data_IF_309488675794
#
_entry.id   IF_309488675794
#
_cell.length_a   1.000
_cell.length_b   1.000
_cell.length_c   1.000
_cell.angle_alpha   90.00
_cell.angle_beta   90.00
_cell.angle_gamma   90.00
#
_symmetry.space_group_name_H-M   'P 1'
#
loop_
_entity.id
_entity.type
_entity.pdbx_description
1 polymer ?
#
# COMPACT_ATOMS: atom_id res chain seq x y z
N UNK A 1 34.48 10.14 -7.83
CA UNK A 1 33.91 11.11 -6.93
C UNK A 1 32.78 11.15 -6.20
N UNK A 2 32.22 11.17 -5.33
CA UNK A 2 30.48 10.82 -4.74
C UNK A 2 29.76 11.84 -5.28
N UNK A 3 28.81 11.67 -5.90
CA UNK A 3 27.62 12.08 -6.18
C UNK A 3 26.85 12.73 -5.06
N UNK A 4 27.06 14.15 -4.74
CA UNK A 4 26.24 14.54 -3.58
C UNK A 4 25.02 14.97 -3.57
N UNK A 5 24.21 14.99 -5.07
CA UNK A 5 23.50 14.98 -5.22
C UNK A 5 21.96 14.40 -4.73
N UNK A 6 21.17 14.90 -4.22
CA UNK A 6 19.86 14.80 -3.18
C UNK A 6 18.90 14.60 -3.78
N UNK A 7 18.49 13.06 -3.55
CA UNK A 7 17.29 12.53 -3.96
C UNK A 7 16.33 12.00 -2.83
N UNK A 8 14.99 12.77 -3.58
CA UNK A 8 13.47 12.75 -2.05
C UNK A 8 12.59 11.70 -2.70
N UNK A 9 12.23 10.70 -2.01
CA UNK A 9 11.16 9.73 -2.05
C UNK A 9 10.19 10.06 -0.81
N UNK A 10 8.94 10.40 -1.16
CA UNK A 10 8.00 10.02 0.01
C UNK A 10 6.93 9.19 -0.48
N UNK A 11 6.66 8.71 0.37
CA UNK A 11 5.03 7.86 0.81
C UNK A 11 4.33 8.33 1.52
N UNK A 12 3.02 9.54 1.04
CA UNK A 12 2.16 9.27 1.66
C UNK A 12 0.49 9.02 1.24
N UNK A 13 -0.02 8.95 2.73
CA UNK A 13 -1.27 8.00 2.95
C UNK A 13 -2.04 8.55 4.07
N UNK A 14 -3.38 7.75 4.02
CA UNK A 14 -4.21 8.01 5.22
C UNK A 14 -3.59 7.30 6.30
N UNK A 15 -2.67 6.48 6.73
CA UNK A 15 -1.60 6.02 7.77
C UNK A 15 -1.09 6.77 8.46
N UNK A 16 -0.12 7.64 7.75
CA UNK A 16 1.02 8.55 7.68
C UNK A 16 1.60 9.08 6.68
N UNK A 17 2.88 9.75 6.82
CA UNK A 17 3.73 10.12 5.94
C UNK A 17 5.16 9.90 6.15
N UNK A 18 5.84 8.79 5.20
CA UNK A 18 7.35 8.69 5.30
C UNK A 18 8.12 9.46 4.69
N UNK A 19 9.21 10.16 4.66
CA UNK A 19 10.58 10.34 3.96
C UNK A 19 11.73 9.69 3.90
N UNK A 20 12.19 9.44 2.52
CA UNK A 20 13.61 8.94 2.37
C UNK A 20 14.35 10.06 1.72
N UNK A 21 15.78 10.28 2.07
CA UNK A 21 16.60 11.13 1.64
C UNK A 21 17.94 10.14 1.19
N UNK A 22 18.44 10.10 -0.44
CA UNK A 22 19.27 9.27 -0.26
C UNK A 22 20.49 10.20 -1.26
N UNK A 23 21.93 10.19 -1.20
CA UNK A 23 22.43 10.69 -2.18
C UNK A 23 22.68 9.54 -3.45
N UNK A 24 23.20 10.07 -4.63
CA UNK A 24 23.24 9.60 -5.93
C UNK A 24 24.21 8.12 -5.88
N UNK A 25 24.84 7.74 -4.92
CA UNK A 25 25.96 6.81 -4.55
C UNK A 25 24.96 5.67 -3.69
N UNK A 26 23.68 6.14 -3.31
CA UNK A 26 22.83 5.02 -2.87
C UNK A 26 23.00 5.08 -1.06
N UNK A 27 23.37 6.08 -0.05
CA UNK A 27 23.83 6.63 0.99
C UNK A 27 22.46 7.37 1.17
N UNK A 28 21.66 6.84 2.56
CA UNK A 28 20.73 7.46 3.00
C UNK A 28 21.04 8.55 4.04
N UNK A 29 20.84 10.04 3.81
CA UNK A 29 21.26 11.02 4.10
C UNK A 29 20.07 11.37 5.65
N UNK A 30 18.67 11.11 5.77
CA UNK A 30 18.00 10.98 6.13
C UNK A 30 16.69 10.22 6.02
N UNK A 31 15.82 10.08 7.43
CA UNK A 31 14.49 9.39 6.97
C UNK A 31 13.92 10.29 8.12
N UNK A 32 12.24 10.49 7.50
CA UNK A 32 11.45 11.33 8.49
C UNK A 32 10.13 10.82 8.36
N UNK A 33 9.16 11.03 9.27
CA UNK A 33 8.09 10.62 9.13
C UNK A 33 6.96 11.70 9.90
N UNK A 34 5.86 11.81 9.22
CA UNK A 34 4.87 13.08 9.90
C UNK A 34 3.05 11.99 9.48
N UNK A 35 2.30 12.87 9.81
CA UNK A 35 1.05 12.77 10.20
C UNK A 35 0.62 12.31 8.68
N UNK A 36 -0.88 11.67 9.03
CA UNK A 36 -1.26 11.10 7.62
C UNK A 36 -1.92 12.15 6.92
N UNK A 37 -2.11 12.51 5.69
CA UNK A 37 -2.05 13.25 4.39
C UNK A 37 -4.05 12.64 4.09
N UNK A 38 -4.68 13.95 4.50
CA UNK A 38 -6.35 14.09 3.95
C UNK A 38 -6.53 14.39 2.87
N UNK A 39 -8.06 14.82 2.28
CA UNK A 39 -7.93 15.07 1.12
C UNK A 39 -7.85 16.18 0.88
N UNK A 40 -6.34 16.35 0.41
CA UNK A 40 -5.49 17.80 -0.50
C UNK A 40 -6.74 18.54 -0.47
N UNK A 41 -7.76 18.46 -1.65
CA UNK A 41 -8.75 18.97 -2.80
C UNK A 41 -9.40 19.79 -1.34
N UNK A 42 -9.92 19.26 -0.54
CA UNK A 42 -11.02 19.92 0.93
C UNK A 42 -10.17 21.07 1.32
N UNK A 43 -11.43 21.63 1.75
CA UNK A 43 -10.74 23.31 2.61
C UNK A 43 -9.93 22.89 3.80
N UNK A 44 -8.75 23.77 3.44
CA UNK A 44 -7.44 23.65 4.63
C UNK A 44 -6.73 22.89 3.86
N UNK A 45 -6.89 21.35 3.27
CA UNK A 45 -6.40 20.06 2.57
C UNK A 45 -4.61 20.53 2.07
N UNK A 46 -4.46 21.56 1.31
CA UNK A 46 -3.61 22.20 0.66
C UNK A 46 -2.26 22.83 2.15
N UNK A 47 -2.96 23.41 3.24
CA UNK A 47 -2.49 23.94 4.05
C UNK A 47 -1.70 22.69 5.22
N UNK A 48 -2.43 21.79 5.19
CA UNK A 48 -2.23 20.43 5.98
C UNK A 48 -1.44 19.21 5.61
N UNK A 49 -1.54 19.52 3.94
CA UNK A 49 -0.25 18.52 2.83
C UNK A 49 1.06 19.38 3.15
N UNK A 50 1.02 20.89 3.30
CA UNK A 50 2.34 21.61 3.17
C UNK A 50 2.83 21.42 4.65
N UNK A 51 2.02 21.61 5.94
CA UNK A 51 2.73 21.06 7.27
C UNK A 51 2.90 19.39 7.20
N UNK A 52 2.45 18.91 6.86
CA UNK A 52 3.07 17.76 6.92
C UNK A 52 4.15 16.86 5.87
N UNK A 53 4.50 17.93 4.93
CA UNK A 53 5.50 17.46 4.28
C UNK A 53 6.54 18.08 4.60
N UNK A 54 6.38 19.57 5.27
CA UNK A 54 7.89 19.84 6.00
C UNK A 54 8.22 19.59 7.14
N UNK A 55 6.97 18.89 7.90
CA UNK A 55 7.24 18.21 9.25
C UNK A 55 8.09 16.85 8.89
N UNK A 56 7.85 15.91 7.63
CA UNK A 56 8.25 14.74 7.56
C UNK A 56 10.18 15.30 7.18
N UNK A 57 10.34 16.24 6.27
CA UNK A 57 11.59 17.02 5.87
C UNK A 57 12.62 17.20 6.96
N UNK A 58 11.71 17.73 7.93
CA UNK A 58 12.30 18.39 9.22
C UNK A 58 12.82 17.86 9.73
N UNK A 59 12.45 16.60 10.57
CA UNK A 59 12.46 15.34 10.57
C UNK A 59 13.68 14.63 9.72
N UNK A 60 13.68 14.64 8.83
CA UNK A 60 14.88 13.75 7.77
C UNK A 60 15.78 14.74 7.50
N UNK A 61 15.87 16.38 7.22
CA UNK A 61 16.76 17.26 7.23
C UNK A 61 17.08 18.07 8.28
N UNK A 62 17.30 18.16 9.74
CA UNK A 62 16.62 18.84 10.38
C UNK A 62 17.46 20.24 10.07
N UNK A 63 18.53 20.77 10.22
CA UNK A 63 18.98 21.68 9.25
C UNK A 63 20.10 22.19 7.86
N UNK A 64 19.40 21.74 7.40
CA UNK A 64 19.84 21.60 5.58
C UNK A 64 18.53 22.50 4.87
N UNK A 65 18.83 23.15 4.28
CA UNK A 65 18.15 23.57 2.93
C UNK A 65 17.59 22.18 2.33
N UNK A 66 16.26 22.37 1.79
CA UNK A 66 15.48 21.21 0.79
C UNK A 66 15.65 21.53 -0.46
N UNK A 67 16.86 21.12 -1.26
CA UNK A 67 17.14 21.34 -2.37
C UNK A 67 17.45 19.85 -3.17
N UNK A 68 16.57 19.39 -4.03
CA UNK A 68 16.70 17.84 -4.67
C UNK A 68 17.13 18.15 -6.26
N UNK A 69 17.91 17.04 -6.46
CA UNK A 69 18.27 16.86 -7.76
C UNK A 69 17.12 16.41 -8.44
N UNK A 70 16.33 15.19 -7.64
CA UNK A 70 15.11 14.81 -8.40
C UNK A 70 14.00 14.52 -7.13
N UNK A 71 12.84 14.36 -6.89
CA UNK A 71 11.69 13.51 -5.87
C UNK A 71 10.93 13.04 -6.81
N UNK A 72 9.90 11.84 -6.06
CA UNK A 72 9.01 11.27 -6.11
C UNK A 72 8.42 10.96 -5.45
N UNK A 73 7.03 10.97 -5.09
CA UNK A 73 5.92 11.12 -4.40
C UNK A 73 5.01 10.28 -4.96
N UNK A 74 4.71 9.54 -3.74
CA UNK A 74 3.46 8.05 -4.01
C UNK A 74 2.63 8.26 -3.09
N UNK A 75 1.47 9.27 -3.93
CA UNK A 75 0.52 9.34 -2.56
C UNK A 75 -0.43 8.74 -3.38
N UNK A 76 -1.76 8.48 -1.99
CA UNK A 76 -2.70 7.71 -2.11
C UNK A 76 -3.97 8.11 -2.68
N UNK A 77 -4.48 7.90 -3.91
CA UNK A 77 -5.76 8.87 -4.54
C UNK A 77 -5.32 9.56 -5.84
N UNK A 78 -4.00 9.87 -5.90
CA UNK A 78 -3.46 10.48 -6.98
C UNK A 78 -3.64 9.53 -8.11
N UNK A 79 -4.46 10.43 -9.32
CA UNK A 79 -4.51 9.86 -10.44
C UNK A 79 -3.76 11.27 -11.72
N UNK A 80 -2.40 10.53 -12.27
CA UNK A 80 -1.66 11.00 -13.16
C UNK A 80 -2.44 11.99 -14.10
N UNK A 81 -1.93 13.46 -14.33
CA UNK A 81 -3.00 14.50 -14.97
C UNK A 81 -4.11 14.68 -14.46
N UNK A 82 -4.62 14.38 -13.01
CA UNK A 82 -5.49 14.82 -12.81
C UNK A 82 -4.94 16.16 -11.53
N UNK A 83 -6.55 16.49 -11.29
CA UNK A 83 -6.53 18.17 -10.53
C UNK A 83 -5.87 17.49 -9.24
N UNK A 84 -6.14 16.59 -8.55
CA UNK A 84 -5.05 16.38 -7.25
C UNK A 84 -3.81 16.41 -7.19
N UNK A 85 -2.93 15.81 -8.70
CA UNK A 85 -1.75 15.44 -8.93
C UNK A 85 -0.98 17.16 -8.73
N UNK A 86 -1.92 18.26 -9.75
CA UNK A 86 -1.57 19.56 -9.82
C UNK A 86 -1.47 20.55 -8.40
N UNK A 87 -2.66 20.23 -7.39
CA UNK A 87 -2.71 20.45 -5.72
C UNK A 87 -1.64 20.42 -5.66
N UNK A 88 -1.18 19.08 -5.62
CA UNK A 88 0.65 17.99 -4.63
C UNK A 88 1.46 19.14 -4.95
N UNK A 89 1.73 19.07 -6.65
CA UNK A 89 2.81 19.78 -7.07
C UNK A 89 2.95 21.02 -6.99
N UNK A 90 2.06 21.99 -6.85
CA UNK A 90 1.46 23.31 -6.54
C UNK A 90 2.29 23.46 -5.06
N UNK A 91 1.78 22.53 -3.95
CA UNK A 91 2.53 22.60 -2.78
C UNK A 91 3.92 22.37 -2.78
N UNK A 92 4.25 21.40 -3.37
CA UNK A 92 5.48 20.63 -3.27
C UNK A 92 6.51 22.44 -3.55
N UNK A 93 6.29 22.77 -4.78
CA UNK A 93 6.69 24.19 -4.88
C UNK A 93 7.09 25.07 -3.68
N UNK A 94 6.09 24.96 -2.89
CA UNK A 94 6.15 26.04 -1.55
C UNK A 94 6.60 25.45 -0.38
N UNK A 95 7.17 23.84 -0.67
CA UNK A 95 7.85 23.38 0.48
C UNK A 95 9.59 23.50 0.24
N UNK A 96 9.69 22.73 -0.84
CA UNK A 96 11.01 22.68 -1.20
C UNK A 96 11.49 22.59 -2.71
N UNK A 97 12.63 23.11 -3.20
CA UNK A 97 13.36 23.14 -4.31
C UNK A 97 13.74 22.09 -5.01
N UNK A 98 13.05 21.49 -6.44
CA UNK A 98 13.54 20.39 -7.11
C UNK A 98 13.99 20.38 -8.25
N UNK A 99 14.86 20.11 -8.96
CA UNK A 99 14.67 20.02 -10.43
C UNK A 99 14.15 18.95 -11.49
N UNK A 100 13.28 18.10 -10.82
CA UNK A 100 12.73 16.81 -11.69
C UNK A 100 11.65 16.93 -10.25
N UNK A 101 10.30 16.86 -10.80
CA UNK A 101 9.73 16.34 -9.42
C UNK A 101 8.20 15.44 -10.25
N UNK A 102 8.14 14.02 -9.78
CA UNK A 102 7.49 12.95 -10.06
C UNK A 102 6.35 12.91 -9.28
N UNK A 103 5.19 12.51 -9.57
CA UNK A 103 4.20 12.18 -8.38
C UNK A 103 3.43 11.44 -8.95
N UNK A 104 2.85 10.02 -8.00
CA UNK A 104 1.67 9.07 -8.98
C UNK A 104 1.17 8.28 -7.42
N UNK A 105 1.01 7.43 -8.05
CA UNK A 105 -0.25 6.49 -6.79
C UNK A 105 0.45 6.71 -6.19
N UNK A 106 0.28 5.74 -4.81
CA UNK A 106 1.46 4.58 -3.87
C UNK A 106 1.49 3.21 -4.15
N UNK A 107 0.35 2.97 -4.99
CA UNK A 107 0.77 1.68 -5.30
C UNK A 107 2.19 1.27 -6.43
N UNK A 108 2.63 2.31 -7.27
CA UNK A 108 3.54 2.63 -7.85
C UNK A 108 4.93 2.56 -7.00
N UNK A 109 5.10 3.39 -6.24
CA UNK A 109 6.16 2.88 -5.35
C UNK A 109 6.33 1.74 -4.64
N UNK A 110 4.76 0.62 -4.20
CA UNK A 110 5.31 -0.32 -3.48
C UNK A 110 5.73 -0.88 -4.62
N UNK A 111 5.88 -1.19 -6.07
CA UNK A 111 6.44 -1.67 -7.12
C UNK A 111 7.49 -1.75 -7.01
N UNK A 112 7.40 -0.54 -7.26
CA UNK A 112 8.94 0.12 -7.51
C UNK A 112 10.25 -0.39 -6.06
N UNK A 113 9.70 -0.90 -5.04
CA UNK A 113 9.97 -0.78 -3.78
C UNK A 113 10.44 -2.40 -3.55
N UNK A 114 9.30 -3.38 -3.63
CA UNK A 114 8.70 -4.19 -3.50
C UNK A 114 9.92 -5.64 -4.63
N UNK A 115 9.90 -4.60 -5.78
CA UNK A 115 10.63 -5.60 -7.13
C UNK A 115 11.86 -4.77 -8.02
N UNK A 116 12.25 -3.86 -6.95
CA UNK A 116 13.12 -3.04 -7.18
C UNK A 116 13.59 -2.46 -8.52
N UNK A 117 12.37 -2.06 -9.03
CA UNK A 117 12.00 -1.15 -10.29
C UNK A 117 12.17 -2.45 -11.76
N UNK A 118 11.82 -3.80 -11.29
CA UNK A 118 12.00 -4.45 -12.10
C UNK A 118 10.50 -5.11 -12.33
N UNK A 119 10.28 -5.64 -13.83
CA UNK A 119 9.14 -6.15 -14.08
C UNK A 119 8.30 -7.17 -13.45
N UNK A 120 7.47 -7.21 -12.89
CA UNK A 120 6.29 -8.05 -11.95
C UNK A 120 5.14 -7.34 -11.59
N UNK A 121 4.77 -7.77 -10.86
CA UNK A 121 3.22 -7.43 -10.22
C UNK A 121 3.25 -7.06 -8.55
N UNK A 122 2.59 -5.60 -8.02
CA UNK A 122 2.52 -6.12 -6.63
C UNK A 122 1.14 -6.10 -6.37
N UNK A 123 0.90 -6.56 -5.32
CA UNK A 123 -0.55 -6.81 -4.37
C UNK A 123 -0.36 -6.14 -3.09
N UNK A 124 -1.05 -5.53 -3.22
CA UNK A 124 -0.87 -4.86 -1.99
C UNK A 124 -2.46 -4.60 -1.10
N UNK A 125 -2.03 -4.89 0.07
CA UNK A 125 -3.45 -5.41 0.85
C UNK A 125 -3.18 -4.60 2.46
N UNK A 126 -3.99 -3.68 2.88
CA UNK A 126 -3.88 -2.65 4.22
C UNK A 126 -5.09 -2.40 4.45
N UNK A 127 -5.47 -1.66 4.75
CA UNK A 127 -7.22 -0.94 4.98
C UNK A 127 -7.75 -1.58 3.55
N UNK A 128 -7.35 -0.95 2.60
CA UNK A 128 -8.30 -1.79 1.26
C UNK A 128 -6.68 -2.42 0.63
N UNK A 129 -7.23 -3.04 -0.60
CA UNK A 129 -6.66 -3.86 -1.70
C UNK A 129 -6.54 -3.39 -3.07
N UNK A 130 -4.98 -3.21 -3.40
CA UNK A 130 -4.91 -2.83 -5.08
C UNK A 130 -3.64 -4.07 -5.84
N UNK A 131 -3.99 -3.94 -7.00
CA UNK A 131 -3.20 -5.14 -7.74
C UNK A 131 -2.42 -4.17 -9.03
N UNK A 132 -1.05 -3.87 -8.95
CA UNK A 132 -0.79 -3.18 -9.67
C UNK A 132 0.68 -4.21 -10.51
N UNK A 133 0.92 -3.39 -11.92
CA UNK A 133 2.01 -4.35 -12.93
C UNK A 133 2.92 -3.62 -13.57
N UNK A 134 3.56 -3.96 -14.21
CA UNK A 134 5.25 -3.19 -15.03
C UNK A 134 5.35 -3.94 -15.45
N UNK A 135 5.29 -4.02 -16.79
CA UNK A 135 5.95 -5.09 -17.97
C UNK A 135 7.33 -5.01 -18.66
N UNK A 136 7.63 -5.60 -19.01
CA UNK A 136 9.28 -5.54 -19.73
C UNK A 136 9.45 -4.33 -20.41
N UNK A 137 7.85 -3.53 -21.38
CA UNK A 137 8.32 -2.33 -22.21
C UNK A 137 7.69 -1.08 -20.98
N UNK A 138 7.27 -1.30 -19.96
CA UNK A 138 6.98 -0.51 -18.61
C UNK A 138 5.86 0.18 -18.99
N UNK A 139 4.77 -0.56 -19.62
CA UNK A 139 3.34 -0.63 -19.52
C UNK A 139 3.13 -0.78 -18.41
N UNK A 140 1.79 -0.02 -17.91
CA UNK A 140 1.17 -0.52 -16.37
C UNK A 140 -0.30 -0.94 -16.32
N UNK A 141 -0.72 -1.91 -15.30
CA UNK A 141 -2.14 -2.13 -15.28
C UNK A 141 -2.51 -2.54 -13.95
N UNK A 142 -3.57 -1.89 -13.97
CA UNK A 142 -4.27 -2.02 -12.05
C UNK A 142 -5.60 -2.76 -11.96
N UNK A 143 -5.21 -3.86 -10.83
CA UNK A 143 -7.19 -4.23 -10.80
C UNK A 143 -7.03 -3.35 -9.15
N UNK A 144 -8.56 -3.48 -9.15
CA UNK A 144 -8.46 -3.29 -7.58
C UNK A 144 -8.70 -1.73 -7.17
N UNK A 145 -8.16 -0.96 -6.35
CA UNK A 145 -8.71 0.23 -5.72
C UNK A 145 -9.16 0.93 -5.97
N UNK A 146 -10.86 0.87 -6.15
CA UNK A 146 -12.13 1.28 -6.42
C UNK A 146 -13.04 1.86 -4.67
N UNK A 147 -11.71 1.76 -3.76
CA UNK A 147 -12.28 2.22 -2.40
C UNK A 147 -13.32 1.45 -1.63
N UNK A 148 -13.19 2.06 -0.41
CA UNK A 148 -13.99 0.37 0.16
C UNK A 148 -15.45 0.08 0.02
N UNK A 149 -16.21 0.91 -0.53
CA UNK A 149 -17.47 1.45 -0.98
C UNK A 149 -17.89 0.30 -1.59
N UNK A 150 -17.00 0.14 -3.24
CA UNK A 150 -16.95 -0.09 -4.38
C UNK A 150 -16.03 -1.56 -4.71
N UNK A 151 -15.45 -1.98 -3.57
CA UNK A 151 -13.66 -2.84 -3.71
C UNK A 151 -13.05 -3.04 -2.57
N UNK A 152 -11.60 -2.73 -2.33
CA UNK A 152 -11.00 -3.17 -1.69
C UNK A 152 -11.40 -5.12 -0.99
N UNK A 153 -11.74 -5.82 -1.53
CA UNK A 153 -11.70 -7.09 -0.73
C UNK A 153 -10.83 -7.51 -0.83
N UNK A 154 -10.37 -8.26 -0.30
CA UNK A 154 -9.11 -8.97 0.72
C UNK A 154 -8.25 -7.80 1.44
N UNK A 155 -8.36 -6.47 1.63
CA UNK A 155 -8.19 -5.55 2.44
C UNK A 155 -8.46 -5.88 4.15
N UNK A 156 -7.96 -5.16 4.65
CA UNK A 156 -8.16 -5.00 6.01
C UNK A 156 -10.02 -4.80 6.55
N UNK A 157 -10.22 -3.92 5.73
CA UNK A 157 -11.66 -3.04 6.22
C UNK A 157 -12.74 -4.35 5.01
N UNK A 158 -12.54 -4.71 4.30
CA UNK A 158 -12.77 -5.64 3.67
C UNK A 158 -13.00 -6.87 4.28
N UNK A 159 -12.36 -7.60 5.30
CA UNK A 159 -12.17 -8.77 5.52
C UNK A 159 -13.09 -8.68 7.01
N UNK A 160 -13.01 -7.03 7.46
CA UNK A 160 -14.09 -6.75 8.69
C UNK A 160 -15.51 -6.97 8.93
N UNK A 161 -15.34 -5.79 7.54
CA UNK A 161 -16.79 -5.68 6.86
C UNK A 161 -17.70 -6.90 6.67
N UNK A 162 -17.17 -8.22 6.04
CA UNK A 162 -17.41 -9.15 5.62
C UNK A 162 -17.68 -10.16 6.73
N UNK A 163 -16.56 -9.87 8.11
CA UNK A 163 -16.95 -10.68 8.82
C UNK A 163 -17.95 -10.66 9.76
N UNK A 164 -18.50 -8.80 10.00
CA UNK A 164 -19.60 -8.61 10.72
C UNK A 164 -20.56 -8.81 9.57
N UNK A 165 -20.54 -8.40 8.49
CA UNK A 165 -22.23 -9.31 7.15
C UNK A 165 -22.27 -10.57 7.92
N UNK A 166 -21.38 -11.71 7.81
CA UNK A 166 -20.99 -12.93 8.32
C UNK A 166 -22.50 -13.01 9.47
N UNK A 167 -21.63 -12.01 10.41
CA UNK A 167 -22.11 -12.48 11.88
C UNK A 167 -23.81 -12.19 11.91
N UNK A 168 -24.36 -11.03 11.57
CA UNK A 168 -25.83 -10.12 11.19
C UNK A 168 -26.38 -10.99 10.62
N UNK A 169 -25.70 -12.10 9.21
CA UNK A 169 -26.79 -12.99 8.91
C UNK A 169 -26.69 -14.41 9.83
N UNK A 170 -25.66 -14.78 10.59
CA UNK A 170 -25.80 -16.13 11.48
C UNK A 170 -27.06 -15.64 12.53
N UNK A 171 -26.83 -14.34 12.96
CA UNK A 171 -27.75 -13.91 14.55
C UNK A 171 -29.39 -13.84 13.58
N UNK A 172 -29.37 -13.62 12.18
CA UNK A 172 -30.63 -13.83 11.31
C UNK A 172 -31.29 -15.49 11.20
N UNK A 173 -30.12 -15.69 10.84
CA UNK A 173 -30.60 -17.36 10.98
C UNK A 173 -30.54 -18.06 12.31
N UNK A 174 -30.53 -17.52 13.66
CA UNK A 174 -30.51 -18.18 14.63
C UNK A 174 -29.39 -19.10 14.96
N UNK A 175 -28.51 -18.70 14.08
CA UNK A 175 -27.21 -20.00 14.44
C UNK A 175 -25.92 -18.83 14.85
N UNK A 176 -26.14 -18.20 15.83
CA UNK A 176 -24.65 -17.11 15.87
C UNK A 176 -23.14 -17.77 15.88
N UNK A 177 -22.53 -17.34 15.62
CA UNK A 177 -21.20 -17.51 15.21
C UNK A 177 -20.11 -16.82 16.43
N UNK A 178 -20.57 -17.58 17.58
CA UNK A 178 -20.20 -17.26 18.95
C UNK A 178 -18.77 -16.71 19.39
N UNK A 179 -17.91 -17.38 19.05
CA UNK A 179 -16.11 -16.50 18.73
C UNK A 179 -16.29 -15.48 17.93
N UNK A 180 -16.61 -15.53 16.82
CA UNK A 180 -16.35 -13.92 15.39
C UNK A 180 -17.41 -13.20 16.53
N UNK A 181 -18.38 -13.11 17.49
CA UNK A 181 -19.73 -12.56 18.09
C UNK A 181 -18.86 -11.99 18.58
N UNK A 182 -18.08 -12.36 19.58
CA UNK A 182 -17.76 -12.13 21.18
C UNK A 182 -16.09 -11.19 20.82
N UNK A 183 -15.56 -11.63 20.09
CA UNK A 183 -14.66 -10.82 18.93
C UNK A 183 -14.92 -9.13 19.31
N UNK A 184 -16.13 -9.22 18.08
CA UNK A 184 -16.51 -7.85 17.52
C UNK A 184 -16.63 -6.73 18.51
N UNK A 185 -17.91 -7.72 19.52
CA UNK A 185 -18.16 -6.84 20.87
C UNK A 185 -17.52 -6.93 21.76
N UNK A 186 -16.16 -7.36 22.17
CA UNK A 186 -15.26 -6.97 23.07
C UNK A 186 -14.19 -5.76 22.83
N UNK A 187 -14.06 -6.14 21.20
CA UNK A 187 -13.11 -5.14 20.58
C UNK A 187 -13.92 -3.82 20.29
N UNK A 188 -15.28 -3.67 19.69
CA UNK A 188 -15.91 -2.69 20.10
C UNK A 188 -16.52 -1.79 20.53
N UNK A 189 -16.69 -2.51 21.74
CA UNK A 189 -17.60 -2.64 22.96
C UNK A 189 -19.36 -2.14 22.79
N UNK A 190 -19.77 -2.51 21.48
CA UNK A 190 -20.96 -2.71 21.41
C UNK A 190 -21.10 -3.98 20.29
N UNK A 191 -22.84 -4.61 20.80
CA UNK A 191 -22.99 -5.64 20.34
C UNK A 191 -22.73 -5.47 18.71
N UNK A 192 -22.80 -6.37 17.73
CA UNK A 192 -22.68 -6.39 16.08
C UNK A 192 -23.98 -5.77 15.53
N UNK A 193 -25.33 -6.24 16.55
CA UNK A 193 -26.29 -5.28 15.58
C UNK A 193 -25.85 -3.83 15.73
N UNK A 194 -25.83 -3.05 15.92
CA UNK A 194 -25.49 -1.66 16.48
C UNK A 194 -24.53 -1.10 15.83
N UNK A 195 -23.22 -1.74 15.60
CA UNK A 195 -22.01 -1.55 14.60
C UNK A 195 -22.14 -1.39 13.04
N UNK A 196 -23.09 -1.30 12.68
CA UNK A 196 -23.43 -0.96 11.41
C UNK A 196 -24.54 0.46 11.72
N UNK A 197 -25.03 0.73 12.52
CA UNK A 197 -25.79 2.09 12.69
C UNK A 197 -24.31 2.75 13.25
N UNK A 198 -23.72 2.36 14.30
CA UNK A 198 -22.52 3.62 14.65
C UNK A 198 -21.72 3.54 13.60
N UNK A 199 -21.19 2.64 12.42
CA UNK A 199 -20.88 3.27 11.42
C UNK A 199 -21.24 4.05 10.19
N UNK A 200 -22.64 4.11 9.94
CA UNK A 200 -23.34 4.96 9.54
C UNK A 200 -23.34 6.29 10.34
N UNK A 201 -23.35 6.47 11.70
CA UNK A 201 -23.05 7.71 12.41
C UNK A 201 -21.69 8.40 12.56
N UNK A 202 -20.35 7.70 11.87
CA UNK A 202 -19.45 8.03 11.78
C UNK A 202 -18.66 7.63 12.85
N UNK A 203 -19.37 7.01 13.75
CA UNK A 203 -18.73 6.78 14.93
C UNK A 203 -17.43 6.08 14.87
N UNK A 204 -17.22 5.22 13.91
CA UNK A 204 -15.97 4.51 13.18
C UNK A 204 -15.61 4.91 12.20
N UNK A 205 -14.32 4.88 11.59
CA UNK A 205 -13.60 5.10 10.56
C UNK A 205 -13.24 3.90 9.48
N UNK A 206 -13.41 3.84 8.61
CA UNK A 206 -12.88 2.92 8.03
C UNK A 206 -11.57 1.82 8.72
N UNK A 207 -10.32 2.79 8.32
CA UNK A 207 -9.01 2.43 8.95
C UNK A 207 -9.12 2.14 10.73
N UNK A 208 -9.98 2.69 11.57
CA UNK A 208 -10.55 1.91 12.87
C UNK A 208 -11.14 0.97 12.92
N UNK A 209 -11.99 0.43 11.81
CA UNK A 209 -12.71 -0.51 11.63
C UNK A 209 -11.85 -1.70 10.88
N UNK A 210 -11.04 -1.51 10.21
CA UNK A 210 -10.00 -2.77 9.85
C UNK A 210 -9.14 -2.88 11.35
N UNK A 211 -8.49 -2.37 12.15
CA UNK A 211 -7.91 -3.10 13.38
C UNK A 211 -8.81 -4.36 14.01
N UNK A 212 -9.43 -4.89 13.50
CA UNK A 212 -10.07 -5.74 14.13
C UNK A 212 -9.28 -7.00 13.28
N UNK A 213 -8.72 -6.82 12.21
CA UNK A 213 -8.38 -8.11 11.20
C UNK A 213 -7.21 -8.87 11.51
N UNK A 214 -6.48 -8.40 12.63
CA UNK A 214 -5.24 -8.93 13.59
C UNK A 214 -5.63 -9.88 14.28
N UNK A 215 -7.10 -9.46 14.87
CA UNK A 215 -7.71 -10.51 15.84
C UNK A 215 -8.54 -11.35 15.58
N UNK A 216 -9.20 -11.50 13.88
CA UNK A 216 -9.59 -11.77 13.36
C UNK A 216 -8.55 -13.21 12.72
N UNK A 217 -7.38 -12.97 12.31
CA UNK A 217 -6.58 -13.84 11.93
C UNK A 217 -5.87 -14.37 13.26
N UNK A 218 -5.94 -14.01 14.76
CA UNK A 218 -5.66 -15.02 15.97
C UNK A 218 -7.12 -15.69 16.01
N UNK A 219 -8.05 -15.59 15.85
CA UNK A 219 -9.34 -16.64 15.67
C UNK A 219 -9.09 -17.68 14.81
N UNK A 220 -8.74 -17.08 13.50
CA UNK A 220 -8.73 -18.30 12.69
C UNK A 220 -7.36 -18.88 12.76
N UNK A 221 -6.76 -18.73 13.28
CA UNK A 221 -4.76 -19.67 13.84
C UNK A 221 -5.87 -20.48 14.82
N UNK A 222 -6.62 -20.19 15.43
CA UNK A 222 -7.24 -21.27 16.50
C UNK A 222 -8.14 -22.13 16.27
N UNK A 223 -8.50 -21.99 14.80
CA UNK A 223 -9.27 -22.72 14.39
C UNK A 223 -10.46 -22.86 14.09
N UNK A 224 -11.45 -21.51 14.47
CA UNK A 224 -12.39 -20.99 14.04
C UNK A 224 -12.71 -20.87 12.65
N UNK A 225 -13.65 -21.49 12.42
CA UNK A 225 -13.89 -22.26 10.66
C UNK A 225 -14.76 -20.95 10.17
N UNK A 226 -15.30 -19.92 10.93
CA UNK A 226 -15.76 -18.53 10.13
C UNK A 226 -14.46 -17.89 9.80
N UNK A 227 -13.96 -17.31 10.94
CA UNK A 227 -12.67 -16.45 10.52
C UNK A 227 -11.40 -17.12 9.38
N UNK A 228 -11.75 -18.57 9.42
CA UNK A 228 -10.51 -19.11 8.40
C UNK A 228 -10.79 -18.70 7.13
N UNK A 229 -12.60 -19.21 6.68
CA UNK A 229 -13.29 -18.52 5.79
C UNK A 229 -13.37 -17.15 5.00
N UNK A 230 -13.17 -16.11 5.72
CA UNK A 230 -12.84 -14.68 5.48
C UNK A 230 -11.55 -14.49 4.75
N UNK A 231 -10.57 -15.20 5.56
CA UNK A 231 -8.92 -15.00 4.94
C UNK A 231 -8.89 -15.92 3.89
N UNK A 232 -9.81 -17.27 3.80
CA UNK A 232 -9.96 -18.25 2.12
C UNK A 232 -10.40 -16.82 1.11
N UNK A 233 -11.16 -16.27 1.36
CA UNK A 233 -12.36 -15.69 0.58
C UNK A 233 -11.46 -13.96 0.21
N UNK A 234 -10.63 -13.46 1.29
CA UNK A 234 -9.68 -12.42 1.31
C UNK A 234 -8.45 -12.83 0.21
N UNK A 235 -7.96 -13.96 0.26
CA UNK A 235 -6.93 -14.88 -0.57
C UNK A 235 -7.41 -14.96 -2.02
N UNK A 236 -9.13 -15.38 -2.32
CA UNK A 236 -8.90 -15.35 -3.65
C UNK A 236 -9.19 -14.34 -4.47
N UNK A 237 -10.05 -13.11 -3.69
CA UNK A 237 -10.24 -11.77 -4.15
C UNK A 237 -8.74 -10.89 -4.41
N UNK A 238 -7.82 -11.41 -3.63
CA UNK A 238 -6.10 -10.97 -4.02
C UNK A 238 -5.65 -11.48 -4.95
N UNK A 239 -6.06 -12.84 -5.18
CA UNK A 239 -5.08 -13.31 -6.60
C UNK A 239 -5.59 -13.36 -7.44
N UNK A 240 -6.88 -13.26 -7.68
CA UNK A 240 -7.85 -12.73 -9.11
C UNK A 240 -7.40 -11.57 -9.24
N UNK A 241 -6.95 -10.52 -8.19
CA UNK A 241 -6.49 -8.90 -8.77
C UNK A 241 -4.86 -9.04 -9.05
N UNK A 242 -4.27 -10.07 -8.95
CA UNK A 242 -2.76 -10.39 -9.36
C UNK A 242 -2.86 -11.02 -11.28
N UNK A 243 -3.65 -12.49 -10.91
CA UNK A 243 -4.30 -12.55 -12.22
C UNK A 243 -4.92 -11.68 -13.42
N UNK A 244 -5.85 -10.36 -12.81
CA UNK A 244 -6.67 -10.07 -14.01
C UNK A 244 -5.47 -9.19 -14.25
N UNK A 245 -4.19 -8.29 -13.82
CA UNK A 245 -3.09 -7.59 -13.85
C UNK A 245 -2.16 -8.44 -14.64
N UNK A 246 -2.03 -9.55 -14.28
CA UNK A 246 -1.03 -10.52 -15.49
C UNK A 246 -1.75 -11.18 -16.85
N UNK A 247 -3.03 -10.76 -17.01
CA UNK A 247 -3.99 -11.06 -18.07
C UNK A 247 -3.91 -9.24 -18.92
N UNK A 248 -4.09 -8.18 -18.29
CA UNK A 248 -3.84 -6.95 -18.91
C UNK A 248 -2.68 -6.65 -19.61
N UNK A 249 -1.37 -7.21 -19.12
CA UNK A 249 -0.06 -6.73 -19.71
C UNK A 249 0.44 -7.82 -20.89
N UNK A 250 1.38 -7.45 -21.34
CA UNK A 250 2.05 -7.82 -22.64
C UNK A 250 2.90 -8.47 -21.88
N UNK A 251 3.70 -9.53 -21.63
CA UNK A 251 4.81 -10.24 -20.85
C UNK A 251 5.79 -10.41 -21.45
N UNK A 252 7.24 -10.31 -22.18
CA UNK A 252 7.93 -11.17 -23.04
C UNK A 252 8.34 -12.35 -22.16
N UNK A 253 8.03 -13.24 -21.10
CA UNK A 253 8.41 -14.42 -20.37
C UNK A 253 6.87 -15.26 -20.30
N UNK A 254 6.93 -16.25 -19.90
CA UNK A 254 5.74 -17.01 -19.45
C UNK A 254 5.99 -16.91 -17.66
N UNK A 255 7.25 -16.42 -16.85
CA UNK A 255 7.17 -16.24 -15.75
C UNK A 255 6.95 -14.75 -15.06
N UNK A 256 6.05 -14.60 -14.36
CA UNK A 256 6.07 -13.54 -13.55
C UNK A 256 6.16 -13.37 -12.09
N UNK A 257 7.03 -12.63 -12.10
CA UNK A 257 7.22 -12.25 -10.55
C UNK A 257 5.92 -11.15 -9.90
N UNK A 258 5.20 -12.13 -8.45
CA UNK A 258 4.55 -11.02 -7.91
C UNK A 258 5.07 -11.07 -6.48
N UNK A 259 4.64 -9.94 -5.88
CA UNK A 259 5.09 -9.51 -4.81
C UNK A 259 3.94 -9.25 -3.28
N UNK A 260 3.72 -9.30 -2.07
CA UNK A 260 2.86 -9.43 -1.48
C UNK A 260 3.02 -7.83 -0.37
N UNK A 261 2.37 -6.85 -0.53
CA UNK A 261 2.64 -5.88 0.23
C UNK A 261 1.45 -5.38 1.24
N UNK A 262 1.73 -5.30 2.44
CA UNK A 262 1.01 -4.30 3.24
C UNK A 262 0.44 -5.47 4.79
N UNK A 263 -0.36 -5.21 5.53
CA UNK A 263 -0.45 -5.18 6.77
C UNK A 263 -1.31 -6.55 6.83
N UNK A 264 -2.19 -7.24 5.94
CA UNK A 264 -3.28 -8.32 6.02
C UNK A 264 -1.93 -9.54 5.57
N UNK A 265 -0.88 -9.23 4.90
CA UNK A 265 0.18 -10.40 4.50
C UNK A 265 0.73 -10.74 6.24
N UNK A 266 0.49 -10.23 7.07
CA UNK A 266 1.29 -10.67 8.66
C UNK A 266 0.48 -12.20 8.46
N UNK A 267 -0.62 -11.79 8.38
CA UNK A 267 -1.33 -13.19 8.70
C UNK A 267 -0.84 -14.91 7.88
N UNK A 268 0.20 -14.52 7.23
CA UNK A 268 1.03 -15.36 6.34
C UNK A 268 0.39 -16.42 6.25
N UNK A 269 0.42 -17.84 6.31
CA UNK A 269 -0.27 -18.67 5.53
C UNK A 269 -1.62 -19.03 5.36
N UNK A 270 -2.39 -18.42 6.15
CA UNK A 270 -3.90 -18.11 5.96
C UNK A 270 -3.99 -17.03 4.59
N UNK A 271 -3.06 -16.25 4.63
CA UNK A 271 -3.58 -15.28 3.04
C UNK A 271 -3.00 -16.11 1.82
N UNK A 272 -1.16 -16.55 1.98
CA UNK A 272 -0.36 -16.52 1.02
C UNK A 272 -0.20 -17.92 0.45
N UNK A 273 -0.92 -19.10 1.50
CA UNK A 273 -1.04 -20.25 0.75
C UNK A 273 -2.49 -20.60 -0.28
N UNK A 274 -3.56 -20.19 0.33
CA UNK A 274 -4.41 -20.06 -0.50
C UNK A 274 -4.58 -19.41 -1.86
N UNK A 275 -3.46 -18.36 -1.72
CA UNK A 275 -3.13 -17.25 -3.00
C UNK A 275 -2.46 -18.16 -4.15
N UNK A 276 -1.48 -18.59 -3.74
CA UNK A 276 -0.43 -19.78 -4.56
C UNK A 276 -0.96 -20.25 -4.84
N UNK A 277 -1.89 -21.27 -4.12
CA UNK A 277 -2.92 -22.31 -4.75
C UNK A 277 -3.48 -21.77 -5.93
N UNK A 278 -4.49 -20.95 -5.76
CA UNK A 278 -5.35 -20.02 -6.98
C UNK A 278 -4.29 -19.75 -8.05
N UNK A 279 -3.59 -19.04 -7.81
CA UNK A 279 -2.55 -18.60 -8.30
C UNK A 279 -1.93 -19.53 -9.83
N UNK A 280 -1.26 -20.93 -9.02
CA UNK A 280 -1.03 -21.98 -9.91
C UNK A 280 -1.71 -22.53 -10.61
N UNK A 281 -3.24 -22.17 -10.77
CA UNK A 281 -3.85 -22.35 -11.40
C UNK A 281 -4.16 -22.11 -12.90
N UNK A 282 -3.54 -21.11 -12.72
CA UNK A 282 -3.21 -20.68 -14.21
C UNK A 282 -2.66 -21.00 -15.01
N UNK A 283 -3.21 -21.34 -16.60
CA UNK A 283 -2.51 -21.93 -18.02
C UNK A 283 -1.56 -21.11 -18.78
N UNK A 284 -1.93 -19.19 -18.72
CA UNK A 284 -1.20 -18.53 -19.56
C UNK A 284 0.14 -18.47 -18.72
N UNK A 285 0.39 -17.67 -17.91
CA UNK A 285 1.22 -17.64 -16.58
C UNK A 285 2.00 -18.59 -15.57
N UNK A 286 3.29 -18.17 -15.30
CA UNK A 286 3.49 -18.96 -14.12
C UNK A 286 4.13 -18.00 -13.05
N UNK A 287 3.06 -17.41 -12.32
CA UNK A 287 2.82 -16.65 -11.36
C UNK A 287 4.06 -17.03 -9.88
N UNK A 288 5.16 -16.12 -9.87
CA UNK A 288 6.17 -16.68 -8.40
C UNK A 288 6.37 -15.69 -7.87
N UNK A 289 6.09 -16.07 -6.67
CA UNK A 289 5.94 -15.32 -5.25
C UNK A 289 7.31 -14.61 -5.28
N UNK A 290 7.71 -13.68 -5.30
CA UNK A 290 9.05 -13.01 -4.68
C UNK A 290 8.74 -12.11 -3.15
N UNK A 291 9.46 -12.42 -2.27
CA UNK A 291 9.36 -11.33 -1.14
C UNK A 291 9.60 -9.93 -1.17
N UNK A 292 9.11 -8.85 -0.91
CA UNK A 292 9.24 -7.41 -1.02
C UNK A 292 10.26 -6.89 -0.74
N UNK A 293 11.66 -6.59 -1.43
CA UNK A 293 12.86 -6.16 -1.28
C UNK A 293 12.53 -4.88 0.08
N UNK A 294 12.09 -4.07 -0.27
CA UNK A 294 11.91 -2.76 0.50
C UNK A 294 10.64 -2.12 0.28
N UNK A 295 10.42 -1.36 1.46
CA UNK A 295 9.35 -0.32 1.17
C UNK A 295 8.73 0.55 0.54
N UNK A 296 7.73 1.09 0.23
CA UNK A 296 7.03 2.18 -0.57
C UNK A 296 8.21 3.27 -0.44
N UNK A 297 8.07 3.76 0.07
CA UNK A 297 9.02 4.75 0.79
C UNK A 297 10.79 4.55 -0.40
N UNK A 298 11.46 3.34 -0.19
CA UNK A 298 12.58 3.25 -0.71
C UNK A 298 12.07 3.50 -2.14
N UNK A 299 11.10 2.78 -2.63
CA UNK A 299 10.63 2.46 -4.06
C UNK A 299 10.59 3.47 -4.57
N UNK A 300 9.87 5.08 -3.70
CA UNK A 300 9.84 6.22 -4.08
C UNK A 300 11.45 7.09 -4.29
N UNK A 301 12.59 6.26 -3.48
CA UNK A 301 13.75 7.23 -3.43
C UNK A 301 14.13 6.81 -4.57
N UNK A 302 13.81 5.39 -5.05
CA UNK A 302 14.63 4.55 -6.20
C UNK A 302 14.30 5.26 -7.27
N UNK A 303 13.11 5.70 -7.42
CA UNK A 303 12.31 6.36 -8.71
C UNK A 303 13.00 7.36 -8.94
N UNK A 304 12.87 8.41 -7.55
CA UNK A 304 13.89 9.74 -7.70
C UNK A 304 15.33 9.30 -8.30
N UNK A 305 15.55 8.68 -7.78
CA UNK A 305 17.08 8.25 -8.60
C UNK A 305 17.09 8.14 -9.83
N UNK A 306 16.36 6.92 -10.34
CA UNK A 306 16.33 6.11 -11.53
C UNK A 306 15.66 7.66 -12.93
N UNK A 307 14.89 8.62 -12.39
CA UNK A 307 14.63 10.11 -13.30
C UNK A 307 15.90 10.49 -13.88
N UNK A 308 16.77 10.23 -13.16
CA UNK A 308 18.15 11.28 -13.76
C UNK A 308 19.08 9.84 -14.24
N UNK A 309 19.59 9.06 -13.52
CA UNK A 309 20.29 8.00 -13.61
C UNK A 309 20.20 6.64 -14.44
N UNK A 310 18.68 6.65 -14.38
CA UNK A 310 18.35 5.29 -15.03
C UNK A 310 18.04 4.33 -14.01
N UNK A 311 17.85 3.00 -14.12
CA UNK A 311 17.52 1.72 -13.40
C UNK A 311 18.85 1.82 -12.87
N UNK A 312 18.68 1.79 -11.11
CA UNK A 312 19.71 1.82 -10.52
C UNK A 312 20.78 0.65 -10.66
N UNK A 313 21.81 1.01 -10.04
CA UNK A 313 22.71 0.10 -10.25
C UNK A 313 22.26 -1.24 -8.96
N UNK A 314 23.22 -2.31 -9.30
CA UNK A 314 23.00 -3.64 -7.93
C UNK A 314 23.74 -3.15 -6.85
N UNK A 315 24.36 -2.75 -7.00
CA UNK A 315 25.63 -1.88 -5.79
C UNK A 315 25.03 -1.04 -5.24
N UNK A 316 23.89 0.35 -6.07
CA UNK A 316 23.41 1.48 -5.02
C UNK A 316 22.59 0.82 -4.51
N UNK A 317 22.11 -0.74 -4.67
CA UNK A 317 20.51 -1.61 -4.10
C UNK A 317 20.81 -1.83 -2.77
N UNK A 318 22.17 -2.83 -3.21
CA UNK A 318 23.27 -3.18 -1.72
C UNK A 318 23.39 -2.58 -1.02
N UNK A 319 23.80 -1.41 -1.40
CA UNK A 319 24.39 -0.05 -0.38
C UNK A 319 22.91 0.59 0.55
N UNK A 320 21.93 0.19 -0.25
CA UNK A 320 20.53 0.90 0.62
C UNK A 320 20.60 -0.50 1.39
N UNK A 321 20.25 -1.32 1.05
CA UNK A 321 19.74 -2.66 1.74
C UNK A 321 20.59 -3.01 2.99
N UNK A 322 22.18 -2.68 3.27
CA UNK A 322 23.21 -2.51 4.20
C UNK A 322 22.33 -1.57 5.50
N UNK A 323 22.19 -0.64 5.63
CA UNK A 323 21.64 0.53 6.04
C UNK A 323 20.14 0.37 6.38
N UNK A 324 19.36 -0.02 6.55
CA UNK A 324 17.87 -0.36 6.32
C UNK A 324 18.02 -1.29 7.43
#
# INVERSE_FOLDING_TARGET
MTDSSLYLGIDGGQSGTRCLVINGSGEIIGQGEAGKIDFVLAPGGKDKLKDTLSSALQSALPNREWNFRSAFLGLSGVVRGGELEEAVRSVCAQVFQVQKLEIDNDAFIAWAGALTLQPGIVVIAGSGSVSLGVNDQGERARAGGWGYLFGDEGGGFGIARDGLKMLLTSIDNNKPLVPLMDLYTDFFGVRPEQLGMDFYAQKFGRDSFAEITPHIADLALKGDVAAKKLFLDAAESLASKVDAVAHKLRWQGSEISWSPVGGVFKAKDLILDPMIEYLNQSKDYQLRLTAPKFSPVVGAALLALSQIKGLPDPLIIGKIENQL
#
